data_IF_407286137708
#
_entry.id   IF_407286137708
#
_cell.length_a   1.000
_cell.length_b   1.000
_cell.length_c   1.000
_cell.angle_alpha   90.00
_cell.angle_beta   90.00
_cell.angle_gamma   90.00
#
_symmetry.space_group_name_H-M   'P 1'
#
loop_
_entity.id
_entity.type
_entity.pdbx_description
1 polymer ?
#
# COMPACT_ATOMS: atom_id res chain seq x y z
N UNK A 1 2.96 -53.08 -37.29
CA UNK A 1 3.57 -51.30 -37.53
C UNK A 1 3.22 -50.92 -36.22
N UNK A 2 3.25 -50.19 -35.71
CA UNK A 2 3.25 -49.74 -34.12
C UNK A 2 3.19 -47.91 -34.38
N UNK A 3 2.67 -47.13 -34.81
CA UNK A 3 2.76 -45.89 -34.66
C UNK A 3 2.81 -45.41 -33.33
N UNK A 4 3.73 -44.79 -32.83
CA UNK A 4 4.44 -44.10 -31.80
C UNK A 4 3.53 -42.59 -32.19
N UNK A 5 2.76 -41.58 -31.64
CA UNK A 5 2.27 -40.71 -31.76
C UNK A 5 3.21 -39.98 -30.87
N UNK A 6 4.04 -39.23 -31.14
CA UNK A 6 5.15 -38.16 -30.67
C UNK A 6 3.80 -37.11 -30.26
N UNK A 7 3.58 -36.81 -28.62
CA UNK A 7 2.72 -35.80 -28.40
C UNK A 7 3.10 -34.69 -27.73
N UNK A 8 3.24 -33.59 -28.88
CA UNK A 8 4.53 -32.63 -28.20
C UNK A 8 3.29 -31.48 -27.49
N UNK A 9 3.82 -31.61 -26.00
CA UNK A 9 3.36 -31.45 -24.67
C UNK A 9 4.15 -29.76 -25.26
N UNK A 10 3.41 -28.92 -25.27
CA UNK A 10 3.40 -27.40 -25.08
C UNK A 10 3.00 -26.88 -23.88
N UNK A 11 4.09 -27.00 -23.02
CA UNK A 11 4.40 -26.14 -21.58
C UNK A 11 4.31 -24.67 -22.13
N UNK A 12 3.52 -24.32 -21.65
CA UNK A 12 2.85 -22.97 -21.42
C UNK A 12 3.57 -22.08 -20.42
N UNK A 13 4.21 -21.76 -19.98
CA UNK A 13 5.25 -21.22 -18.78
C UNK A 13 4.27 -19.86 -18.78
N UNK A 14 3.10 -19.62 -18.21
CA UNK A 14 2.77 -18.63 -17.49
C UNK A 14 3.87 -17.76 -16.68
N UNK A 15 3.96 -16.63 -16.87
CA UNK A 15 4.88 -15.90 -16.47
C UNK A 15 3.75 -15.29 -15.78
N UNK A 16 3.97 -15.67 -14.22
CA UNK A 16 2.87 -14.76 -13.38
C UNK A 16 3.48 -13.47 -13.24
N UNK A 17 3.82 -12.15 -13.78
CA UNK A 17 3.73 -11.18 -13.46
C UNK A 17 2.76 -10.21 -12.39
N UNK A 18 3.94 -9.74 -11.51
CA UNK A 18 3.03 -8.80 -10.48
C UNK A 18 1.98 -7.74 -11.14
N UNK A 19 0.96 -7.50 -10.72
CA UNK A 19 0.36 -6.60 -11.54
C UNK A 19 -0.14 -5.21 -11.00
N UNK A 20 -0.21 -3.99 -11.45
CA UNK A 20 0.08 -3.02 -10.12
C UNK A 20 -1.36 -2.53 -9.40
N UNK A 21 -1.46 -2.61 -8.11
CA UNK A 21 -2.83 -2.04 -7.71
C UNK A 21 -2.83 -0.36 -6.79
N UNK A 22 -4.14 -0.01 -7.75
CA UNK A 22 -4.23 1.45 -7.00
C UNK A 22 -4.77 1.33 -5.74
N UNK A 23 -4.54 1.81 -4.63
CA UNK A 23 -5.38 1.67 -3.30
C UNK A 23 -4.81 3.50 -3.21
N UNK A 24 -6.26 3.91 -2.90
CA UNK A 24 -6.81 5.30 -2.31
C UNK A 24 -6.45 4.87 -0.76
N UNK A 25 -5.70 5.80 0.21
CA UNK A 25 -5.37 5.64 1.69
C UNK A 25 -6.27 6.65 1.54
N UNK A 26 -7.27 6.09 3.13
CA UNK A 26 -8.34 6.97 3.90
C UNK A 26 -7.14 7.92 4.72
N UNK A 27 -6.93 9.40 4.94
CA UNK A 27 -6.55 10.13 5.71
C UNK A 27 -7.45 10.94 6.93
N UNK A 28 -7.15 10.90 8.38
CA UNK A 28 -7.12 11.61 9.16
C UNK A 28 -6.53 12.37 9.94
N UNK A 29 -6.73 13.77 9.97
CA UNK A 29 -6.23 14.34 10.69
C UNK A 29 -6.30 14.52 11.89
N UNK A 30 -5.73 14.67 13.12
CA UNK A 30 -6.23 14.81 13.89
C UNK A 30 -5.03 15.60 14.82
N UNK A 31 -4.75 16.59 16.01
CA UNK A 31 -4.02 17.23 16.38
C UNK A 31 -2.64 16.07 17.63
N UNK A 32 -3.30 14.80 18.11
CA UNK A 32 -2.47 13.75 18.61
C UNK A 32 -2.12 12.53 17.93
N UNK A 33 -3.39 11.98 16.90
CA UNK A 33 -2.86 11.33 15.97
C UNK A 33 -3.46 11.18 14.66
N UNK A 34 -2.71 11.53 13.62
CA UNK A 34 -2.81 11.59 12.20
C UNK A 34 -2.61 10.31 11.87
N UNK A 35 -3.36 10.11 11.43
CA UNK A 35 -3.12 8.57 10.63
C UNK A 35 -3.99 8.18 9.57
N UNK A 36 -3.43 7.72 8.11
CA UNK A 36 -4.09 7.08 6.72
C UNK A 36 -4.40 5.57 6.98
N UNK A 37 -5.62 5.31 6.41
CA UNK A 37 -5.52 3.73 6.53
C UNK A 37 -5.47 2.93 4.74
N UNK A 38 -5.03 1.80 4.51
CA UNK A 38 -4.62 1.26 3.63
C UNK A 38 -5.57 -0.09 3.45
N UNK A 39 -6.38 -0.41 2.77
CA UNK A 39 -7.49 -1.50 3.02
C UNK A 39 -7.07 -2.03 1.31
N UNK A 40 -6.75 -3.20 1.67
CA UNK A 40 -6.29 -4.03 0.41
C UNK A 40 -7.44 -4.62 0.08
N UNK A 41 -8.86 -4.43 -0.91
CA UNK A 41 -9.84 -5.16 -1.02
C UNK A 41 -9.18 -5.40 -2.35
N UNK A 42 -8.38 -6.19 -3.29
CA UNK A 42 -8.15 -6.49 -4.52
C UNK A 42 -8.10 -7.87 -4.30
N UNK A 43 -8.51 -8.90 -3.74
CA UNK A 43 -9.09 -10.14 -3.66
C UNK A 43 -7.82 -10.72 -3.48
N UNK A 44 -6.51 -10.43 -3.90
CA UNK A 44 -4.65 -10.66 -3.87
C UNK A 44 -4.32 -10.47 -2.53
N UNK A 45 -3.42 -11.30 -2.39
CA UNK A 45 -2.09 -10.68 -1.55
C UNK A 45 -1.22 -9.65 -2.25
N UNK A 46 -1.02 -8.74 -1.91
CA UNK A 46 -0.42 -7.45 -2.11
C UNK A 46 0.77 -6.99 -1.49
N UNK A 47 1.95 -6.31 -2.24
CA UNK A 47 2.91 -5.51 -1.15
C UNK A 47 2.82 -4.17 -1.50
N UNK A 48 3.20 -3.34 -0.59
CA UNK A 48 2.67 -1.72 -0.95
C UNK A 48 4.02 -1.20 -0.03
N UNK A 49 3.99 -0.13 -1.12
CA UNK A 49 5.13 1.07 -0.20
C UNK A 49 4.44 2.12 -0.30
N UNK A 50 4.69 2.37 0.90
CA UNK A 50 3.47 3.55 1.79
C UNK A 50 3.83 5.07 2.01
N UNK A 51 3.86 5.96 1.53
CA UNK A 51 4.29 7.16 2.46
C UNK A 51 2.94 8.17 2.79
N UNK A 52 3.75 8.80 3.61
CA UNK A 52 2.38 9.60 4.36
C UNK A 52 3.22 11.13 4.59
N UNK A 53 2.48 12.24 4.59
CA UNK A 53 3.25 13.19 4.81
C UNK A 53 1.91 14.16 5.08
N UNK A 54 2.39 14.97 6.62
CA UNK A 54 1.86 15.73 6.77
C UNK A 54 1.70 17.16 7.12
N UNK A 55 1.18 18.44 7.12
CA UNK A 55 1.64 19.57 7.50
C UNK A 55 0.75 20.27 8.34
N UNK A 56 1.88 20.83 9.52
CA UNK A 56 1.26 21.38 10.75
C UNK A 56 0.68 22.95 10.77
N UNK A 57 0.06 23.50 11.71
CA UNK A 57 -0.48 25.09 11.55
C UNK A 57 0.64 25.89 11.52
N UNK A 58 1.83 25.63 11.60
CA UNK A 58 2.73 26.57 11.85
C UNK A 58 3.87 26.54 10.54
N UNK A 59 3.26 25.55 9.44
CA UNK A 59 3.85 24.87 8.04
C UNK A 59 4.92 24.41 8.29
N UNK A 60 4.79 23.56 9.40
CA UNK A 60 5.80 22.42 9.66
C UNK A 60 5.51 20.98 8.95
N UNK A 61 6.58 20.49 8.11
CA UNK A 61 6.24 19.25 7.64
C UNK A 61 6.67 17.96 8.29
N UNK A 62 5.99 17.13 8.17
CA UNK A 62 6.06 15.71 8.76
C UNK A 62 5.70 14.63 7.75
N UNK A 63 6.25 13.20 7.86
CA UNK A 63 6.37 12.62 7.21
C UNK A 63 6.89 11.13 7.52
N UNK A 64 6.23 9.56 6.97
CA UNK A 64 7.11 8.43 7.26
C UNK A 64 6.74 7.60 6.16
N UNK A 65 7.45 6.97 6.12
CA UNK A 65 7.28 5.71 5.18
C UNK A 65 7.48 4.05 5.68
N UNK A 66 6.65 3.52 4.84
CA UNK A 66 6.86 2.02 5.38
C UNK A 66 6.41 1.16 4.05
N UNK A 67 7.16 -0.20 4.21
CA UNK A 67 6.78 -0.92 3.52
C UNK A 67 6.22 -2.38 4.27
N UNK A 68 4.29 -2.75 3.54
CA UNK A 68 4.01 -3.64 4.12
C UNK A 68 3.46 -4.40 3.14
N UNK A 69 3.46 -5.88 3.28
CA UNK A 69 2.81 -6.95 2.50
C UNK A 69 1.29 -6.86 3.43
N UNK A 70 -0.05 -7.03 2.52
CA UNK A 70 -1.53 -6.90 3.13
C UNK A 70 -1.95 -7.87 1.87
N UNK A 71 -2.10 -8.84 3.51
CA UNK A 71 -2.87 -10.30 3.03
C UNK A 71 -4.30 -9.57 2.62
N UNK A 72 -5.16 -11.20 1.28
CA UNK A 72 -6.23 -10.29 1.04
C UNK A 72 -7.30 -9.86 2.47
N UNK A 73 -7.76 -8.81 1.73
CA UNK A 73 -9.20 -8.21 2.83
C UNK A 73 -8.36 -7.48 4.46
N UNK A 74 -7.14 -7.65 4.27
CA UNK A 74 -6.52 -6.99 5.68
C UNK A 74 -6.59 -5.24 5.28
N UNK A 75 -6.18 -4.26 6.20
CA UNK A 75 -6.08 -3.22 6.25
C UNK A 75 -5.05 -2.92 6.96
N UNK A 76 -4.51 -1.97 6.84
CA UNK A 76 -2.95 -1.32 7.12
C UNK A 76 -3.11 0.01 7.69
N UNK A 77 -2.24 1.01 8.73
CA UNK A 77 -2.40 2.14 9.09
C UNK A 77 -0.57 2.75 9.37
N UNK A 78 -0.62 4.00 9.01
CA UNK A 78 0.61 4.56 9.14
C UNK A 78 0.18 5.96 9.41
N UNK A 79 0.98 5.97 10.68
CA UNK A 79 0.75 7.53 11.27
C UNK A 79 1.60 8.48 11.38
N UNK A 80 1.84 9.62 11.63
CA UNK A 80 2.73 10.58 11.36
C UNK A 80 2.20 11.85 12.69
N UNK A 81 3.28 12.02 13.98
CA UNK A 81 2.76 12.82 15.17
C UNK A 81 3.33 14.05 14.97
N UNK A 82 2.71 15.35 15.17
CA UNK A 82 3.34 16.21 15.47
C UNK A 82 4.22 16.25 16.85
N UNK A 83 5.46 17.21 16.70
CA UNK A 83 6.19 17.21 17.87
C UNK A 83 5.70 17.78 19.08
N UNK A 84 4.67 18.82 18.86
CA UNK A 84 3.92 19.63 19.53
C UNK A 84 2.64 19.74 19.23
N UNK A 85 1.78 19.03 19.59
CA UNK A 85 0.35 18.62 19.11
C UNK A 85 -0.30 19.30 19.72
N UNK A 86 -0.39 20.56 20.88
CA UNK A 86 -1.02 21.56 21.44
C UNK A 86 -1.09 22.49 20.90
N UNK A 87 0.10 23.10 20.05
CA UNK A 87 0.74 24.37 19.80
C UNK A 87 0.87 24.49 18.45
N UNK A 88 1.30 23.39 17.94
CA UNK A 88 1.16 23.10 16.18
C UNK A 88 0.97 21.53 15.66
N UNK A 89 -0.64 21.45 15.57
CA UNK A 89 -1.02 20.60 15.34
C UNK A 89 -1.42 20.24 14.08
N UNK A 90 -0.83 18.41 13.09
CA UNK A 90 -1.18 18.43 12.28
C UNK A 90 -2.85 18.53 11.43
N UNK A 91 -2.43 19.78 10.80
CA UNK A 91 -3.94 20.38 10.01
C UNK A 91 -4.15 19.57 8.61
N UNK A 92 -3.30 19.22 7.83
CA UNK A 92 -3.01 18.72 6.56
C UNK A 92 -1.99 17.38 6.61
N UNK A 93 -2.95 16.38 5.98
CA UNK A 93 -2.70 15.17 6.02
C UNK A 93 -3.16 14.51 4.75
N UNK A 94 -1.69 13.61 3.91
CA UNK A 94 -2.18 12.95 2.35
C UNK A 94 -1.35 11.95 2.21
N UNK A 95 -1.52 10.54 2.23
CA UNK A 95 -0.77 9.67 1.72
C UNK A 95 -1.17 8.97 0.32
N UNK A 96 0.06 8.04 -0.04
CA UNK A 96 0.03 7.67 -1.06
C UNK A 96 0.61 6.45 -0.92
N UNK A 97 0.00 5.02 -1.88
CA UNK A 97 0.96 3.76 -1.91
C UNK A 97 0.53 3.23 -2.88
N UNK A 98 2.09 2.65 -3.33
CA UNK A 98 2.24 1.55 -4.43
C UNK A 98 2.30 0.89 -4.04
N UNK A 99 1.41 0.00 -4.90
CA UNK A 99 0.85 -1.35 -4.54
C UNK A 99 1.36 -2.52 -5.97
N UNK A 100 1.97 -3.33 -5.74
CA UNK A 100 1.73 -4.62 -6.62
C UNK A 100 1.33 -5.98 -6.07
N UNK A 101 0.67 -6.96 -6.41
CA UNK A 101 -0.24 -8.21 -6.59
C UNK A 101 1.16 -8.75 -5.69
N UNK A 102 1.38 -9.60 -4.97
CA UNK A 102 2.20 -10.80 -4.67
C UNK A 102 1.08 -12.62 -5.46
N UNK A 103 2.36 -13.08 -5.77
CA UNK A 103 1.71 -14.35 -6.74
C UNK A 103 2.61 -15.52 -5.62
#
# INVERSE_FOLDING_TARGET
MKKIILGFFLTLSFKVMAEPVFIYPTCYASPYNSECTINNNSGKDISCSIQITGQTKKGGYVSAYEYRVLYQYMSAWIRVNSNDPMNDPIVYLQAYANCNTLN
#
